data_IF_875176405117
#
_entry.id   IF_875176405117
#
_cell.length_a   1.000
_cell.length_b   1.000
_cell.length_c   1.000
_cell.angle_alpha   90.00
_cell.angle_beta   90.00
_cell.angle_gamma   90.00
#
_symmetry.space_group_name_H-M   'P 1'
#
loop_
_entity.id
_entity.type
_entity.pdbx_description
1 polymer ?
#
# COMPACT_ATOMS: atom_id res chain seq x y z
N UNK A 1 -9.28 -1.95 -20.61
CA UNK A 1 -10.10 -2.35 -19.43
C UNK A 1 -9.06 -3.53 -18.57
N UNK A 2 -9.19 -4.45 -19.30
CA UNK A 2 -8.50 -5.54 -18.71
C UNK A 2 -7.68 -5.41 -17.71
N UNK A 3 -6.42 -4.98 -17.90
CA UNK A 3 -5.46 -4.68 -16.77
C UNK A 3 -5.76 -3.78 -15.75
N UNK A 4 -6.92 -2.65 -15.54
CA UNK A 4 -7.72 -1.80 -14.72
C UNK A 4 -8.63 -2.40 -13.85
N UNK A 5 -9.00 -3.60 -14.64
CA UNK A 5 -10.04 -4.38 -13.45
C UNK A 5 -9.12 -5.13 -12.50
N UNK A 6 -8.15 -6.29 -13.26
CA UNK A 6 -7.09 -6.92 -12.28
C UNK A 6 -6.67 -6.26 -11.85
N UNK A 7 -6.14 -5.22 -12.00
CA UNK A 7 -5.31 -4.23 -10.83
C UNK A 7 -6.45 -4.13 -9.89
N UNK A 8 -6.94 -3.27 -9.99
CA UNK A 8 -8.29 -2.86 -8.92
C UNK A 8 -8.77 -3.71 -8.27
N UNK A 9 -9.35 -5.00 -8.71
CA UNK A 9 -9.55 -6.23 -8.04
C UNK A 9 -8.78 -6.65 -6.82
N UNK A 10 -7.43 -5.94 -7.36
CA UNK A 10 -6.51 -6.90 -6.81
C UNK A 10 -6.38 -6.31 -5.70
N UNK A 11 -5.89 -4.92 -5.58
CA UNK A 11 -5.42 -3.90 -4.98
C UNK A 11 -7.13 -3.05 -3.75
N UNK A 12 -7.97 -3.74 -4.01
CA UNK A 12 -9.18 -3.82 -3.12
C UNK A 12 -9.16 -4.81 -2.37
N UNK A 13 -8.83 -5.80 -2.80
CA UNK A 13 -9.25 -7.31 -1.67
C UNK A 13 -7.63 -7.34 -1.42
N UNK A 14 -6.60 -6.70 -1.35
CA UNK A 14 -5.46 -6.54 -0.66
C UNK A 14 -5.79 -5.51 0.58
N UNK A 15 -6.62 -4.11 0.51
CA UNK A 15 -6.62 -3.50 1.25
C UNK A 15 -8.19 -3.13 1.88
N UNK A 16 -9.41 -4.05 1.72
CA UNK A 16 -10.54 -4.26 2.24
C UNK A 16 -10.47 -4.54 3.80
N UNK A 17 -8.97 -5.00 4.54
CA UNK A 17 -9.28 -5.31 5.55
C UNK A 17 -8.06 -4.91 6.67
N UNK A 18 -7.70 -4.00 6.42
CA UNK A 18 -6.45 -3.35 7.32
C UNK A 18 -6.85 -2.57 8.30
N UNK A 19 -5.94 -2.44 8.71
CA UNK A 19 -5.60 -1.53 10.33
C UNK A 19 -5.95 -0.43 10.09
N UNK A 20 -5.36 0.14 9.13
CA UNK A 20 -5.76 1.70 8.07
C UNK A 20 -6.83 2.13 8.11
N UNK A 21 -8.05 1.58 8.11
CA UNK A 21 -9.11 1.34 7.65
C UNK A 21 -10.12 1.96 8.92
N UNK A 22 -9.94 1.19 9.97
CA UNK A 22 -9.79 1.68 11.62
C UNK A 22 -9.25 2.51 12.31
N UNK A 23 -8.22 3.19 12.01
CA UNK A 23 -7.97 4.35 12.09
C UNK A 23 -8.56 5.55 11.41
N UNK A 24 -8.97 5.42 10.39
CA UNK A 24 -9.16 6.46 9.81
C UNK A 24 -11.09 6.59 9.79
N UNK A 25 -11.56 5.52 10.42
CA UNK A 25 -12.95 5.88 11.39
C UNK A 25 -12.76 5.99 12.39
N UNK A 26 -11.92 5.68 13.39
CA UNK A 26 -11.66 6.28 14.26
C UNK A 26 -11.17 8.05 14.43
N UNK A 27 -10.34 8.55 13.56
CA UNK A 27 -10.25 9.76 12.88
C UNK A 27 -11.09 10.31 13.03
N UNK A 28 -12.21 10.24 12.13
CA UNK A 28 -13.46 10.55 11.58
C UNK A 28 -14.19 10.80 12.49
N UNK A 29 -14.87 9.79 13.53
CA UNK A 29 -15.63 9.88 15.02
C UNK A 29 -14.68 10.85 15.38
N UNK A 30 -13.36 11.11 15.88
CA UNK A 30 -12.64 11.45 16.52
C UNK A 30 -12.74 13.39 16.37
N UNK A 31 -12.68 13.32 14.88
CA UNK A 31 -12.76 15.00 14.64
C UNK A 31 -14.28 15.64 14.25
N UNK A 32 -15.31 14.49 14.22
CA UNK A 32 -16.35 15.09 13.99
C UNK A 32 -16.43 15.68 11.86
N UNK A 33 -15.51 15.35 11.46
CA UNK A 33 -15.40 15.69 9.95
C UNK A 33 -15.05 14.48 9.23
N UNK A 34 -16.00 13.78 8.82
CA UNK A 34 -15.33 12.73 8.18
C UNK A 34 -15.35 12.97 6.46
N UNK A 35 -15.35 13.66 6.08
CA UNK A 35 -15.34 14.34 5.05
C UNK A 35 -13.31 14.91 4.37
N UNK A 36 -13.28 15.66 5.55
CA UNK A 36 -12.03 16.18 5.55
C UNK A 36 -10.44 14.90 5.86
N UNK A 37 -11.18 13.80 6.93
CA UNK A 37 -10.61 12.18 6.99
C UNK A 37 -10.71 11.98 5.87
N UNK A 38 -11.40 11.66 4.68
CA UNK A 38 -11.54 10.73 3.87
C UNK A 38 -10.58 11.35 2.75
N UNK A 39 -10.96 12.99 2.46
CA UNK A 39 -10.15 13.29 1.24
C UNK A 39 -8.46 13.59 1.39
N UNK A 40 -8.10 13.79 2.60
CA UNK A 40 -6.84 13.72 3.11
C UNK A 40 -6.19 12.00 2.85
N UNK A 41 -7.33 11.18 3.44
CA UNK A 41 -6.36 9.70 3.31
C UNK A 41 -6.46 10.02 1.80
N UNK A 42 -7.37 9.59 0.82
CA UNK A 42 -7.77 9.89 -0.68
C UNK A 42 -6.26 10.16 -0.82
N UNK A 43 -6.06 11.34 -0.45
CA UNK A 43 -5.63 12.14 -1.44
C UNK A 43 -4.08 11.76 -1.09
N UNK A 44 -3.47 11.89 0.44
CA UNK A 44 -2.05 10.79 0.58
C UNK A 44 -2.01 9.64 0.32
N UNK A 45 -3.31 9.12 -0.14
CA UNK A 45 -2.64 7.29 -0.73
C UNK A 45 -2.58 7.67 -2.14
N UNK A 46 -2.88 8.47 -2.95
CA UNK A 46 -2.56 9.10 -4.28
C UNK A 46 -1.31 9.61 -4.88
N UNK A 47 -1.23 10.73 -3.66
CA UNK A 47 0.61 10.85 -4.25
C UNK A 47 1.55 10.33 -3.36
N UNK A 48 1.46 8.59 -2.48
CA UNK A 48 2.29 7.85 -2.37
C UNK A 48 2.30 6.77 -3.36
N UNK A 49 0.92 6.84 -3.59
CA UNK A 49 1.02 5.92 -5.31
C UNK A 49 1.69 6.19 -6.49
N UNK A 50 1.81 7.63 -6.84
CA UNK A 50 1.96 8.40 -7.74
C UNK A 50 3.84 8.63 -7.53
N UNK A 51 4.00 8.57 -6.11
CA UNK A 51 5.46 8.61 -5.85
C UNK A 51 6.37 7.11 -6.42
N UNK A 52 5.37 6.08 -5.62
CA UNK A 52 5.70 4.77 -6.25
C UNK A 52 6.01 4.22 -7.40
N UNK A 53 5.23 4.53 -8.09
CA UNK A 53 4.82 4.43 -10.03
C UNK A 53 6.04 5.27 -10.68
N UNK A 54 6.25 5.90 -10.11
CA UNK A 54 7.57 7.14 -10.48
C UNK A 54 8.61 6.35 -10.34
N UNK A 55 8.73 6.40 -8.79
CA UNK A 55 10.27 5.49 -8.44
C UNK A 55 10.22 4.35 -9.05
N UNK A 56 9.41 3.39 -9.05
CA UNK A 56 9.56 1.85 -9.71
C UNK A 56 9.65 1.74 -11.01
N UNK A 57 9.20 2.99 -12.03
CA UNK A 57 9.84 3.07 -13.52
C UNK A 57 11.03 3.50 -13.30
N UNK A 58 11.37 4.39 -12.74
CA UNK A 58 12.84 5.16 -12.96
C UNK A 58 13.68 3.32 -12.57
N UNK A 59 13.80 2.87 -11.32
CA UNK A 59 14.62 2.12 -10.80
C UNK A 59 14.15 0.55 -11.98
N UNK A 60 13.01 0.81 -12.60
CA UNK A 60 12.89 -0.55 -13.59
C UNK A 60 13.33 -0.82 -14.83
N UNK A 61 14.43 0.69 -14.81
CA UNK A 61 14.95 1.16 -16.05
C UNK A 61 16.50 0.61 -15.96
N UNK A 62 17.11 0.68 -14.31
CA UNK A 62 18.45 0.28 -14.01
C UNK A 62 18.35 -1.23 -12.95
N UNK A 63 17.78 -1.69 -13.01
CA UNK A 63 17.64 -2.34 -12.29
C UNK A 63 16.94 -4.19 -12.79
N UNK A 64 17.61 -5.23 -12.84
CA UNK A 64 17.41 -6.06 -13.44
C UNK A 64 16.33 -7.11 -12.89
N UNK A 65 15.29 -7.60 -13.43
CA UNK A 65 13.53 -7.80 -12.51
C UNK A 65 13.93 -9.05 -11.56
N UNK A 66 15.25 -9.83 -11.58
CA UNK A 66 15.93 -10.53 -11.13
C UNK A 66 16.01 -10.22 -9.56
N UNK A 67 16.37 -8.51 -9.09
CA UNK A 67 16.97 -8.28 -7.78
C UNK A 67 15.43 -7.53 -7.00
N UNK A 68 15.07 -6.72 -7.96
CA UNK A 68 13.81 -7.12 -7.75
C UNK A 68 12.32 -7.75 -6.73
N UNK A 69 12.56 -9.46 -7.92
CA UNK A 69 12.02 -10.30 -7.33
C UNK A 69 12.50 -10.94 -5.96
N UNK A 70 13.82 -10.87 -6.00
CA UNK A 70 14.40 -11.81 -4.88
C UNK A 70 14.51 -10.81 -3.85
N UNK A 71 14.64 -9.13 -3.63
CA UNK A 71 14.83 -7.91 -2.90
C UNK A 71 13.52 -8.12 -1.99
N UNK A 72 11.93 -8.65 -2.70
CA UNK A 72 10.48 -8.40 -2.47
C UNK A 72 10.64 -9.86 -1.65
N UNK A 73 10.98 -10.84 -2.06
CA UNK A 73 11.10 -11.95 -1.59
C UNK A 73 11.53 -11.75 -0.40
N UNK A 74 12.52 -11.52 0.07
CA UNK A 74 13.73 -11.70 1.30
C UNK A 74 12.59 -10.67 2.35
N UNK A 75 12.17 -9.36 1.94
CA UNK A 75 11.32 -8.39 2.55
C UNK A 75 10.08 -8.91 3.43
N UNK A 76 9.44 -9.90 2.18
CA UNK A 76 7.75 -11.02 3.00
C UNK A 76 8.45 -11.74 4.00
N UNK A 77 10.07 -12.53 3.64
CA UNK A 77 10.62 -13.63 4.70
C UNK A 77 10.45 -12.84 5.92
N UNK A 78 11.57 -12.00 6.19
CA UNK A 78 11.63 -11.20 7.10
C UNK A 78 10.60 -10.31 7.68
N UNK A 79 9.99 -9.75 7.26
CA UNK A 79 8.39 -9.17 7.66
C UNK A 79 7.57 -10.24 8.41
N UNK A 80 7.53 -11.28 7.38
CA UNK A 80 6.62 -12.74 7.88
C UNK A 80 7.10 -13.43 9.38
N UNK A 81 8.71 -13.49 9.59
CA UNK A 81 9.90 -14.23 10.37
C UNK A 81 9.35 -13.06 11.91
N UNK A 82 9.32 -11.46 11.25
CA UNK A 82 9.47 -10.66 12.29
C UNK A 82 7.89 -10.36 13.38
N UNK A 83 6.84 -10.61 12.15
CA UNK A 83 5.54 -11.07 12.85
C UNK A 83 5.20 -12.25 13.61
N UNK A 84 5.45 -13.51 12.78
CA UNK A 84 5.75 -14.67 14.40
C UNK A 84 6.21 -14.31 15.38
N UNK A 85 6.90 -13.94 15.38
CA UNK A 85 8.03 -13.68 16.55
C UNK A 85 7.47 -12.78 17.59
N UNK A 86 6.67 -11.84 17.04
CA UNK A 86 5.45 -10.73 17.80
C UNK A 86 6.17 -9.73 18.44
N UNK A 87 7.17 -9.09 16.90
CA UNK A 87 8.05 -8.18 17.15
C UNK A 87 7.62 -6.89 16.31
N UNK A 88 6.41 -7.21 15.75
CA UNK A 88 5.79 -6.35 14.76
C UNK A 88 4.29 -6.41 14.90
#
# INVERSE_FOLDING_TARGET
MKIVIATFTAVFFAEMADKTQLVGIGMASKSLKPWSVYLGSVGAYAIVTAISVLLGTILGGYLKPEYLRYGGAILFIVLGVLMFLDKL
#
